data_IF_906865127700
#
_entry.id   IF_906865127700
#
_cell.length_a   1.000
_cell.length_b   1.000
_cell.length_c   1.000
_cell.angle_alpha   90.00
_cell.angle_beta   90.00
_cell.angle_gamma   90.00
#
_symmetry.space_group_name_H-M   'P 1'
#
loop_
_entity.id
_entity.type
_entity.pdbx_description
1 polymer ?
#
# COMPACT_ATOMS: atom_id res chain seq x y z
N UNK A 1 22.46 -46.69 15.14
CA UNK A 1 20.74 -46.49 15.30
C UNK A 1 20.44 -45.02 15.95
N UNK A 2 19.59 -44.21 15.28
CA UNK A 2 19.54 -43.18 15.66
C UNK A 2 17.97 -43.18 16.12
N UNK A 3 17.40 -42.13 16.57
CA UNK A 3 15.72 -41.78 16.70
C UNK A 3 15.62 -40.57 16.33
N UNK A 4 14.21 -41.21 15.52
CA UNK A 4 13.67 -40.45 14.46
C UNK A 4 12.52 -39.20 15.27
N UNK A 5 13.06 -38.31 14.54
CA UNK A 5 11.74 -36.96 14.82
C UNK A 5 10.73 -36.33 13.92
N UNK A 6 9.93 -36.58 13.95
CA UNK A 6 8.76 -36.82 13.72
C UNK A 6 8.47 -35.02 13.19
N UNK A 7 7.62 -34.62 12.08
CA UNK A 7 7.00 -33.48 12.02
C UNK A 7 5.62 -33.11 13.21
N UNK A 8 5.02 -32.12 13.01
CA UNK A 8 3.61 -31.83 13.31
C UNK A 8 3.36 -31.16 12.38
N UNK A 9 2.49 -32.09 11.68
CA UNK A 9 0.74 -31.74 10.47
C UNK A 9 -0.14 -30.97 11.82
N UNK A 10 -0.96 -29.77 11.77
CA UNK A 10 -1.57 -30.13 12.65
C UNK A 10 -2.54 -28.34 11.98
N UNK A 11 -3.85 -28.81 11.33
CA UNK A 11 -4.71 -27.77 10.65
C UNK A 11 -5.24 -27.23 12.07
N UNK A 12 -5.63 -26.18 12.01
CA UNK A 12 -6.64 -25.46 12.67
C UNK A 12 -7.66 -24.91 12.08
N UNK A 13 -8.52 -25.55 11.38
CA UNK A 13 -9.92 -25.32 11.03
C UNK A 13 -11.11 -24.69 12.62
N UNK A 14 -11.27 -23.30 12.10
CA UNK A 14 -12.01 -22.92 13.10
C UNK A 14 -13.58 -22.03 12.67
N UNK A 15 -14.03 -23.17 12.88
CA UNK A 15 -15.83 -22.58 12.44
C UNK A 15 -16.28 -21.32 13.62
N UNK A 16 -17.54 -20.80 12.96
CA UNK A 16 -17.54 -19.39 13.71
C UNK A 16 -18.83 -19.53 14.85
N UNK A 17 -19.16 -19.13 15.62
CA UNK A 17 -19.56 -18.91 16.79
C UNK A 17 -19.81 -17.50 17.16
N UNK A 18 -20.73 -16.72 18.07
CA UNK A 18 -21.96 -16.53 17.48
C UNK A 18 -22.55 -15.16 18.15
N UNK A 19 -23.32 -15.06 18.05
CA UNK A 19 -24.04 -13.47 18.17
C UNK A 19 -24.53 -13.20 19.70
N UNK A 20 -24.26 -11.98 20.33
CA UNK A 20 -25.24 -10.97 20.97
C UNK A 20 -25.54 -9.98 20.60
N UNK A 21 -27.23 -9.86 20.33
CA UNK A 21 -27.55 -8.76 19.82
C UNK A 21 -28.40 -7.83 21.67
N UNK A 22 -28.52 -6.31 21.47
CA UNK A 22 -30.00 -5.97 22.39
C UNK A 22 -29.99 -4.83 22.09
N UNK A 23 -31.67 -4.19 22.16
CA UNK A 23 -31.60 -2.95 21.37
C UNK A 23 -31.42 -1.53 22.51
N UNK A 24 -31.77 -0.73 21.78
CA UNK A 24 -32.71 0.00 22.51
C UNK A 24 -32.32 1.31 22.95
N UNK A 25 -33.02 2.65 22.03
CA UNK A 25 -33.66 3.83 22.75
C UNK A 25 -33.40 5.20 22.07
N UNK A 26 -34.07 5.74 20.98
CA UNK A 26 -34.37 6.90 20.75
C UNK A 26 -34.20 8.00 21.40
N UNK A 27 -33.38 9.32 21.63
CA UNK A 27 -33.98 10.79 22.19
C UNK A 27 -33.34 11.67 21.04
N UNK A 28 -34.09 12.65 21.14
CA UNK A 28 -34.18 13.94 19.70
C UNK A 28 -33.61 14.67 20.85
N UNK A 29 -33.19 16.58 20.10
CA UNK A 29 -33.19 17.98 20.04
C UNK A 29 -31.86 18.11 21.07
N UNK A 30 -30.88 19.28 20.53
CA UNK A 30 -31.50 20.15 20.07
C UNK A 30 -29.55 21.23 19.27
N UNK A 31 -29.97 21.70 17.94
CA UNK A 31 -28.99 22.35 17.46
C UNK A 31 -28.89 23.79 17.85
N UNK A 32 -28.21 24.23 18.52
CA UNK A 32 -28.41 25.97 19.32
C UNK A 32 -27.09 26.68 19.03
N UNK A 33 -26.65 27.10 17.46
CA UNK A 33 -25.94 28.16 17.05
C UNK A 33 -26.09 29.34 17.69
N UNK A 34 -25.15 29.94 18.96
CA UNK A 34 -25.41 31.44 19.26
C UNK A 34 -23.46 31.87 19.23
N UNK A 35 -23.24 32.85 18.26
CA UNK A 35 -22.54 34.12 18.30
C UNK A 35 -21.73 34.28 19.68
N UNK A 36 -20.29 34.80 18.59
CA UNK A 36 -19.41 35.39 19.56
C UNK A 36 -19.77 36.62 20.03
N UNK A 37 -18.53 37.06 21.43
CA UNK A 37 -18.74 38.57 22.04
C UNK A 37 -17.03 38.30 22.55
N UNK A 38 -16.11 39.87 22.23
CA UNK A 38 -14.91 39.58 21.98
C UNK A 38 -15.51 40.40 23.64
N UNK A 39 -14.23 40.77 24.70
CA UNK A 39 -14.35 40.80 25.91
C UNK A 39 -11.99 40.89 26.37
N UNK A 40 -12.06 41.79 26.42
CA UNK A 40 -10.72 42.02 26.45
C UNK A 40 -9.96 41.90 28.37
N UNK A 41 -8.90 41.11 28.53
CA UNK A 41 -7.96 40.93 29.55
C UNK A 41 -8.34 41.36 31.00
N UNK A 42 -7.42 40.53 31.63
CA UNK A 42 -6.63 41.02 33.08
C UNK A 42 -5.84 39.87 33.66
N UNK A 43 -4.73 40.07 33.72
CA UNK A 43 -3.39 39.05 34.67
C UNK A 43 -3.79 38.24 35.35
N UNK A 44 -2.89 37.24 35.31
CA UNK A 44 -2.88 35.92 36.40
C UNK A 44 -1.51 35.46 36.46
N UNK A 45 -0.56 35.90 36.43
CA UNK A 45 1.03 34.84 36.13
C UNK A 45 0.54 34.02 36.99
N UNK A 46 0.88 32.99 36.25
CA UNK A 46 1.16 32.02 37.29
C UNK A 46 1.47 30.60 36.29
N UNK A 47 3.03 30.42 36.45
CA UNK A 47 3.77 29.41 36.76
C UNK A 47 3.85 28.71 35.20
N UNK A 48 4.41 29.61 34.49
CA UNK A 48 5.29 28.78 33.18
C UNK A 48 5.90 27.50 33.75
N UNK A 49 6.28 26.29 33.07
CA UNK A 49 6.92 25.35 34.00
C UNK A 49 6.91 24.06 34.14
N UNK A 50 5.50 23.60 34.43
CA UNK A 50 5.26 22.26 34.92
C UNK A 50 4.72 21.27 34.35
N UNK A 51 4.17 21.16 33.30
CA UNK A 51 3.10 20.41 32.82
C UNK A 51 3.26 19.86 31.55
N UNK A 52 3.89 20.17 30.71
CA UNK A 52 3.87 19.75 29.19
C UNK A 52 5.43 18.64 29.38
N UNK A 53 6.33 18.63 29.91
CA UNK A 53 7.64 17.96 30.17
C UNK A 53 7.41 16.07 30.63
N UNK A 54 6.07 15.96 30.76
CA UNK A 54 6.38 14.18 31.41
C UNK A 54 5.54 13.41 30.13
N UNK A 55 4.85 13.74 29.08
CA UNK A 55 4.46 12.99 28.19
C UNK A 55 5.31 12.54 27.08
N UNK A 56 6.52 13.04 27.10
CA UNK A 56 7.02 13.08 25.62
C UNK A 56 8.59 12.23 25.91
N UNK A 57 8.78 12.50 26.95
CA UNK A 57 10.31 11.78 26.76
C UNK A 57 10.64 10.46 26.90
N UNK A 58 9.74 9.39 26.67
CA UNK A 58 10.23 8.22 27.05
C UNK A 58 9.64 7.31 26.07
N UNK A 59 8.90 7.18 24.89
CA UNK A 59 8.45 6.75 23.93
C UNK A 59 10.13 5.92 23.57
N UNK A 60 10.05 4.77 23.96
CA UNK A 60 11.21 3.62 23.13
C UNK A 60 11.02 3.68 21.84
N UNK A 61 11.75 4.03 20.78
CA UNK A 61 10.96 3.31 19.02
C UNK A 61 11.43 2.08 19.61
N UNK A 62 10.75 0.87 19.85
CA UNK A 62 10.83 -0.52 19.74
C UNK A 62 11.36 -0.60 18.06
N UNK A 63 12.54 -0.88 17.72
CA UNK A 63 13.43 -1.88 16.56
C UNK A 63 12.96 -2.81 16.62
N UNK A 64 12.71 -3.57 15.85
CA UNK A 64 12.71 -5.34 15.41
C UNK A 64 14.03 -5.41 15.00
N UNK A 65 14.42 -6.24 16.29
CA UNK A 65 15.86 -6.48 16.24
C UNK A 65 16.19 -8.15 16.51
N UNK A 66 17.00 -8.72 15.28
CA UNK A 66 17.63 -8.01 14.71
C UNK A 66 17.11 -6.96 13.61
N UNK A 67 17.95 -6.05 12.60
CA UNK A 67 16.65 -5.50 12.01
C UNK A 67 16.21 -6.50 10.80
N UNK A 68 15.08 -7.07 10.92
CA UNK A 68 14.76 -7.95 9.97
C UNK A 68 14.39 -7.53 9.22
N UNK A 69 14.96 -6.94 7.70
CA UNK A 69 14.88 -6.22 6.73
C UNK A 69 13.77 -7.34 6.25
N UNK A 70 12.59 -7.50 5.60
CA UNK A 70 11.74 -8.15 4.75
C UNK A 70 11.97 -8.00 3.53
N UNK A 71 12.32 -9.15 3.06
CA UNK A 71 13.25 -9.67 1.79
C UNK A 71 11.96 -10.86 1.02
N UNK A 72 12.46 -11.17 -0.04
CA UNK A 72 11.95 -11.89 -1.30
C UNK A 72 11.12 -12.98 -1.07
N UNK A 73 12.13 -13.90 -0.05
CA UNK A 73 11.50 -14.86 0.96
C UNK A 73 10.41 -15.15 2.00
N UNK A 74 10.29 -13.59 2.55
CA UNK A 74 9.28 -14.08 3.02
C UNK A 74 7.70 -14.06 1.94
N UNK A 75 6.14 -14.23 2.24
CA UNK A 75 5.53 -14.72 1.92
C UNK A 75 5.17 -12.82 1.58
N UNK A 76 4.92 -12.97 0.59
CA UNK A 76 4.07 -11.32 0.46
C UNK A 76 2.58 -12.07 0.68
N UNK A 77 1.40 -10.74 1.33
CA UNK A 77 0.09 -10.84 1.49
C UNK A 77 0.18 -10.14 2.72
N UNK A 78 -1.30 -10.26 3.75
CA UNK A 78 -1.28 -9.47 4.69
C UNK A 78 -0.56 -9.81 6.03
N UNK A 79 -0.22 -9.51 6.90
CA UNK A 79 1.02 -9.16 8.17
C UNK A 79 0.46 -8.74 9.17
N UNK A 80 0.33 -9.41 10.05
CA UNK A 80 -0.24 -8.86 11.46
C UNK A 80 1.11 -8.86 12.55
N UNK A 81 1.55 -7.38 12.88
CA UNK A 81 2.58 -7.17 13.66
C UNK A 81 1.61 -7.15 14.83
N UNK A 82 2.48 -8.17 16.26
CA UNK A 82 1.70 -7.60 17.21
C UNK A 82 2.88 -6.96 18.38
N UNK A 83 2.07 -6.17 19.11
CA UNK A 83 3.27 -5.36 19.94
C UNK A 83 2.30 -5.31 21.33
N UNK A 84 3.35 -5.89 22.30
CA UNK A 84 3.49 -6.51 23.73
C UNK A 84 4.52 -5.36 24.60
N UNK A 85 3.66 -4.27 24.73
CA UNK A 85 4.22 -3.44 25.83
C UNK A 85 4.03 -4.12 27.28
N UNK A 86 5.12 -3.74 28.19
CA UNK A 86 4.98 -4.21 29.09
C UNK A 86 5.47 -2.91 30.51
N UNK A 87 4.28 -2.78 31.69
CA UNK A 87 4.64 -1.32 32.65
C UNK A 87 5.32 -2.08 34.49
N UNK A 88 5.25 -1.40 34.69
CA UNK A 88 6.16 -1.34 35.93
C UNK A 88 4.80 -2.51 36.56
N UNK A 89 5.17 -3.43 37.82
CA UNK A 89 4.56 -4.70 38.21
C UNK A 89 4.12 -5.77 37.67
N UNK A 90 4.88 -5.77 36.60
CA UNK A 90 4.17 -6.95 35.61
C UNK A 90 2.75 -6.71 34.83
N UNK A 91 2.62 -5.46 34.32
CA UNK A 91 1.61 -5.14 33.62
C UNK A 91 1.29 -4.97 32.39
N UNK A 92 1.05 -5.88 31.45
CA UNK A 92 0.87 -5.83 29.83
C UNK A 92 -0.13 -5.56 29.04
N UNK A 93 0.21 -4.85 27.93
CA UNK A 93 -0.87 -4.04 26.85
C UNK A 93 -0.44 -4.65 25.81
N UNK A 94 -1.10 -5.88 24.84
CA UNK A 94 -1.15 -6.05 23.48
C UNK A 94 -1.83 -5.62 22.71
N UNK A 95 -1.43 -5.02 21.51
CA UNK A 95 -1.91 -4.31 20.39
C UNK A 95 -1.28 -4.71 18.84
N UNK A 96 -2.14 -5.11 17.81
CA UNK A 96 -2.16 -5.72 16.50
C UNK A 96 -2.00 -4.46 15.67
N UNK A 97 -1.36 -4.50 15.11
CA UNK A 97 -1.49 -3.96 13.25
C UNK A 97 -1.35 -4.47 12.56
N UNK A 98 -1.55 -4.22 11.39
CA UNK A 98 -2.22 -4.49 10.00
C UNK A 98 -1.35 -3.95 8.89
N UNK A 99 -0.19 -4.89 7.94
CA UNK A 99 0.72 -4.29 6.85
C UNK A 99 0.32 -5.22 5.77
N UNK A 100 0.20 -4.61 4.60
CA UNK A 100 0.40 -5.82 3.14
C UNK A 100 1.91 -5.56 2.79
N UNK A 101 2.36 -6.54 3.19
CA UNK A 101 3.74 -6.73 2.36
C UNK A 101 3.61 -7.40 0.98
N UNK A 102 3.99 -6.59 -0.11
CA UNK A 102 3.78 -7.08 -1.72
C UNK A 102 5.10 -6.55 -2.04
N UNK A 103 5.19 -7.91 -2.83
CA UNK A 103 6.46 -8.01 -4.22
C UNK A 103 6.90 -6.79 -5.14
N UNK A 104 7.62 -6.64 -5.17
CA UNK A 104 7.68 -5.06 -6.23
C UNK A 104 7.41 -5.42 -7.38
N UNK A 105 7.17 -5.07 -8.42
CA UNK A 105 6.65 -4.69 -9.82
C UNK A 105 6.99 -3.75 -10.51
N UNK A 106 8.21 -4.31 -11.94
CA UNK A 106 8.73 -3.12 -12.76
C UNK A 106 8.14 -3.06 -13.99
N UNK A 107 8.05 -2.38 -14.82
CA UNK A 107 8.19 -1.83 -16.44
C UNK A 107 9.55 -2.05 -16.65
N UNK A 108 9.80 -2.79 -17.76
CA UNK A 108 11.09 -2.78 -18.66
C UNK A 108 10.84 -2.57 -20.29
N UNK A 109 11.75 -1.62 -20.91
CA UNK A 109 11.64 -1.35 -22.26
C UNK A 109 10.09 -0.68 -23.12
N UNK A 110 9.30 0.02 -21.87
CA UNK A 110 8.65 0.87 -22.07
C UNK A 110 8.89 1.91 -23.33
N UNK A 111 7.93 1.67 -24.20
CA UNK A 111 7.89 2.97 -25.94
C UNK A 111 6.44 3.20 -26.30
N UNK A 112 6.64 4.46 -26.93
CA UNK A 112 5.39 4.81 -27.44
C UNK A 112 5.46 5.25 -28.45
N UNK A 113 5.19 4.65 -29.67
CA UNK A 113 5.80 5.32 -30.80
C UNK A 113 4.83 5.62 -31.62
N UNK A 114 4.72 6.91 -32.63
CA UNK A 114 3.64 7.40 -33.26
C UNK A 114 3.68 6.69 -34.73
N UNK A 115 2.46 6.05 -34.86
CA UNK A 115 1.91 5.37 -36.54
C UNK A 115 0.34 5.65 -36.93
N UNK A 116 0.97 7.03 -37.58
CA UNK A 116 0.34 7.93 -38.33
C UNK A 116 -0.88 8.57 -37.19
N UNK A 117 -2.11 8.32 -37.07
CA UNK A 117 -3.34 8.87 -36.36
C UNK A 117 -3.44 8.01 -35.05
N UNK A 118 -2.31 7.37 -35.18
CA UNK A 118 -2.60 6.09 -33.90
C UNK A 118 -1.10 6.82 -32.92
N UNK A 119 -1.04 5.62 -31.86
CA UNK A 119 -0.14 5.56 -30.90
C UNK A 119 0.14 4.22 -30.25
N UNK A 120 1.22 3.56 -31.12
CA UNK A 120 1.20 2.30 -30.26
C UNK A 120 1.98 2.69 -28.65
N UNK A 121 1.69 1.89 -27.87
CA UNK A 121 2.45 1.81 -26.56
C UNK A 121 2.63 0.12 -26.72
N UNK A 122 3.90 -0.25 -26.17
CA UNK A 122 4.23 -1.24 -25.67
C UNK A 122 5.66 -1.40 -24.75
N UNK A 123 5.42 -2.84 -23.75
CA UNK A 123 6.97 -3.15 -23.30
C UNK A 123 6.47 -4.01 -22.89
N UNK A 124 7.20 -4.23 -20.98
CA UNK A 124 6.99 -5.86 -20.63
C UNK A 124 7.11 -5.18 -18.83
N UNK A 125 6.02 -6.08 -18.12
CA UNK A 125 5.74 -5.63 -16.67
C UNK A 125 6.71 -7.42 -16.19
N UNK A 126 7.53 -6.80 -14.70
CA UNK A 126 8.51 -8.17 -14.49
C UNK A 126 8.10 -7.86 -12.93
N UNK A 127 8.17 -8.85 -12.31
CA UNK A 127 7.77 -9.09 -10.68
C UNK A 127 9.37 -9.91 -10.21
N UNK A 128 9.32 -9.25 -8.92
CA UNK A 128 10.16 -10.00 -8.50
C UNK A 128 10.19 -11.40 -8.03
N UNK A 129 10.75 -12.63 -8.82
CA UNK A 129 10.83 -13.84 -8.42
C UNK A 129 10.45 -14.79 -7.25
N UNK A 130 9.27 -15.00 -6.89
CA UNK A 130 9.20 -15.60 -5.88
C UNK A 130 10.17 -17.14 -5.53
N UNK A 131 10.13 -17.75 -6.62
CA UNK A 131 11.43 -18.57 -6.55
C UNK A 131 12.89 -18.24 -6.33
N UNK A 132 13.12 -17.02 -6.82
CA UNK A 132 14.96 -16.79 -6.27
C UNK A 132 15.59 -17.05 -7.26
N UNK A 133 15.34 -17.85 -8.49
CA UNK A 133 15.95 -18.10 -9.30
C UNK A 133 16.09 -16.89 -10.66
N UNK A 134 15.70 -15.85 -10.74
CA UNK A 134 15.73 -14.80 -10.89
C UNK A 134 15.64 -13.72 -10.10
N UNK A 135 16.32 -12.51 -10.31
CA UNK A 135 16.28 -11.34 -9.98
C UNK A 135 14.54 -10.79 -10.21
N UNK A 136 14.08 -10.67 -10.94
CA UNK A 136 12.98 -10.19 -11.84
C UNK A 136 12.54 -11.74 -12.98
N UNK A 137 10.99 -12.16 -12.49
CA UNK A 137 10.92 -13.13 -13.92
C UNK A 137 9.67 -12.03 -14.46
N UNK A 138 9.31 -12.11 -16.16
CA UNK A 138 7.83 -12.06 -16.76
C UNK A 138 6.70 -11.99 -15.85
N UNK A 139 6.05 -10.97 -15.56
CA UNK A 139 4.52 -11.37 -15.14
C UNK A 139 3.44 -10.92 -15.92
N UNK A 140 3.32 -12.54 -16.12
CA UNK A 140 2.14 -12.79 -17.19
C UNK A 140 0.94 -12.44 -16.43
N UNK A 141 -0.04 -12.41 -17.61
CA UNK A 141 -1.70 -12.31 -17.62
C UNK A 141 -2.00 -10.73 -16.50
N UNK A 142 -1.38 -10.01 -16.61
CA UNK A 142 -1.62 -8.70 -15.64
C UNK A 142 -2.43 -7.67 -16.31
N UNK A 143 -2.81 -6.99 -15.66
CA UNK A 143 -3.62 -5.51 -17.07
C UNK A 143 -2.65 -4.69 -16.12
N UNK A 144 -2.46 -4.20 -17.69
CA UNK A 144 -2.00 -2.66 -17.71
C UNK A 144 -2.37 -1.35 -18.09
N UNK A 145 -2.67 -0.69 -17.37
CA UNK A 145 -3.51 0.63 -17.75
C UNK A 145 -2.49 1.30 -18.87
N UNK A 146 -3.03 2.30 -19.46
CA UNK A 146 -2.32 2.98 -20.63
C UNK A 146 -2.77 4.39 -20.83
N UNK A 147 -2.03 5.11 -19.77
CA UNK A 147 -2.45 6.54 -19.31
C UNK A 147 -1.67 7.72 -20.48
N UNK A 148 -2.27 8.47 -20.90
CA UNK A 148 -2.51 9.62 -21.94
C UNK A 148 -2.28 10.84 -21.04
N UNK A 149 -1.56 11.79 -21.15
CA UNK A 149 -1.22 13.42 -21.22
C UNK A 149 -1.16 14.39 -22.66
N UNK A 150 -1.84 15.03 -23.16
CA UNK A 150 -1.56 15.83 -23.98
C UNK A 150 -0.20 16.77 -23.78
N UNK A 151 0.01 17.24 -22.79
CA UNK A 151 1.06 17.85 -22.23
C UNK A 151 1.41 17.92 -20.67
N UNK A 152 2.40 18.33 -20.18
CA UNK A 152 3.38 18.27 -18.99
C UNK A 152 2.35 18.72 -18.02
N UNK A 153 1.61 19.95 -18.32
CA UNK A 153 1.03 20.35 -17.33
C UNK A 153 -1.32 19.90 -17.24
N UNK A 154 -1.06 19.49 -17.95
CA UNK A 154 -2.42 18.38 -18.01
C UNK A 154 -2.23 16.85 -17.30
N UNK A 155 -3.39 16.67 -16.76
CA UNK A 155 -3.82 15.22 -15.82
C UNK A 155 -3.19 13.98 -16.71
N UNK A 156 -2.96 13.14 -15.89
CA UNK A 156 -2.98 12.08 -16.64
C UNK A 156 -4.56 11.30 -16.65
N UNK A 157 -4.87 10.58 -18.02
CA UNK A 157 -5.97 10.00 -18.20
C UNK A 157 -5.41 8.23 -19.11
N UNK A 158 -6.39 7.55 -17.67
CA UNK A 158 -6.22 6.29 -18.54
C UNK A 158 -7.16 5.94 -19.85
N UNK A 159 -6.59 6.20 -20.84
CA UNK A 159 -6.96 5.80 -22.40
C UNK A 159 -7.61 4.29 -22.96
N UNK A 160 -6.41 3.14 -22.36
CA UNK A 160 -6.29 1.99 -22.71
C UNK A 160 -6.00 1.06 -21.79
N UNK A 161 -6.74 -0.01 -21.47
CA UNK A 161 -6.62 -1.25 -20.27
C UNK A 161 -5.56 -1.97 -21.68
N UNK A 162 -5.04 -2.62 -21.28
CA UNK A 162 -4.11 -4.27 -22.49
C UNK A 162 -3.83 -4.88 -20.76
N UNK A 163 -3.39 -6.31 -21.60
CA UNK A 163 -2.67 -7.61 -20.73
C UNK A 163 -1.67 -8.13 -21.07
N UNK A 164 -0.79 -8.40 -20.00
CA UNK A 164 0.49 -9.18 -20.67
C UNK A 164 0.49 -10.41 -20.89
N UNK A 165 1.27 -10.71 -22.30
CA UNK A 165 1.20 -12.05 -22.68
C UNK A 165 1.87 -12.73 -21.79
N UNK A 166 2.43 -13.86 -21.63
CA UNK A 166 2.88 -15.04 -21.08
C UNK A 166 4.50 -15.07 -20.52
N UNK A 167 5.19 -13.85 -21.39
CA UNK A 167 6.56 -13.47 -21.15
C UNK A 167 6.11 -11.72 -20.74
N UNK A 168 5.57 -11.67 -19.75
CA UNK A 168 5.17 -10.38 -19.47
C UNK A 168 4.72 -9.14 -20.66
N UNK A 169 4.92 -8.98 -21.50
CA UNK A 169 5.17 -8.24 -22.46
C UNK A 169 3.70 -7.91 -23.06
N UNK A 170 3.34 -6.30 -22.98
CA UNK A 170 1.77 -5.98 -23.62
C UNK A 170 2.72 -5.31 -24.78
N UNK A 171 1.17 -4.55 -25.79
CA UNK A 171 1.59 -4.43 -26.73
C UNK A 171 -0.35 -3.43 -26.97
N UNK A 172 -0.60 -1.91 -27.47
CA UNK A 172 -1.73 -1.82 -27.68
C UNK A 172 -1.74 -0.79 -28.39
N UNK A 173 -2.05 -0.44 -29.42
CA UNK A 173 -2.73 0.77 -30.86
C UNK A 173 -3.56 1.25 -30.13
N UNK A 174 -3.53 2.43 -29.88
CA UNK A 174 -4.62 3.57 -29.15
C UNK A 174 -4.77 4.42 -30.62
N UNK A 175 -6.12 5.08 -31.39
CA UNK A 175 -6.64 5.73 -32.14
C UNK A 175 -6.82 7.07 -31.79
N UNK A 176 -6.25 8.46 -32.81
CA UNK A 176 -6.89 9.41 -32.42
C UNK A 176 -6.07 10.02 -31.66
N UNK A 177 -5.09 9.54 -32.04
CA UNK A 177 -3.78 10.54 -31.07
C UNK A 177 -2.70 10.71 -31.92
N UNK A 178 -2.06 12.21 -31.73
CA UNK A 178 -1.25 12.42 -33.11
C UNK A 178 -0.16 12.42 -32.09
N UNK A 179 0.23 12.09 -30.82
CA UNK A 179 1.66 12.57 -30.15
C UNK A 179 0.56 12.34 -28.57
N UNK A 180 1.87 13.06 -27.61
CA UNK A 180 2.04 14.11 -26.25
C UNK A 180 2.54 12.54 -25.80
N UNK A 181 2.27 12.71 -24.35
CA UNK A 181 3.12 11.84 -23.52
C UNK A 181 2.11 10.57 -23.18
N UNK A 182 3.12 9.57 -22.76
CA UNK A 182 2.66 8.50 -22.55
C UNK A 182 3.28 7.50 -21.33
N UNK A 183 2.30 6.89 -20.15
CA UNK A 183 2.94 5.43 -19.78
C UNK A 183 1.94 4.78 -18.97
N UNK A 184 2.72 3.54 -18.79
CA UNK A 184 2.12 2.46 -18.27
C UNK A 184 1.89 2.56 -17.23
N UNK A 185 1.00 2.04 -16.62
CA UNK A 185 0.74 1.83 -15.04
C UNK A 185 0.32 0.30 -14.36
N UNK A 186 0.45 -0.52 -13.63
CA UNK A 186 0.39 -1.79 -12.83
C UNK A 186 -0.27 -1.16 -11.82
N UNK A 187 -1.67 -1.33 -11.37
CA UNK A 187 -2.71 -0.71 -10.66
C UNK A 187 -1.70 -1.88 -9.00
N UNK A 188 -1.31 -2.56 -9.47
CA UNK A 188 -0.77 -3.54 -8.18
C UNK A 188 -2.03 -4.75 -7.70
N UNK A 189 -1.80 -5.36 -6.55
CA UNK A 189 -3.01 -6.40 -6.16
C UNK A 189 -2.29 -6.56 -4.87
N UNK A 190 -3.03 -7.31 -4.21
CA UNK A 190 -2.96 -7.46 -2.52
C UNK A 190 -1.35 -8.46 -2.52
N UNK A 191 -0.67 -8.89 -3.03
CA UNK A 191 0.89 -9.71 -3.28
C UNK A 191 1.81 -8.91 -4.05
N UNK A 192 1.47 -7.68 -4.88
CA UNK A 192 2.04 -7.21 -5.71
C UNK A 192 2.06 -5.66 -5.88
N UNK A 193 2.78 -4.64 -5.75
CA UNK A 193 3.41 -3.63 -5.78
C UNK A 193 2.30 -2.76 -6.88
N UNK A 194 1.93 -1.48 -7.16
CA UNK A 194 1.46 -0.92 -8.35
C UNK A 194 3.32 -0.95 -8.58
N UNK A 195 3.18 0.06 -10.01
CA UNK A 195 3.92 0.50 -10.60
C UNK A 195 4.00 1.32 -11.84
N UNK A 196 4.55 2.38 -12.17
CA UNK A 196 4.40 3.16 -12.69
C UNK A 196 5.53 2.93 -13.99
N UNK A 197 5.52 3.26 -15.46
CA UNK A 197 6.75 3.38 -16.18
C UNK A 197 7.11 5.07 -16.06
N UNK A 198 8.43 5.27 -16.62
CA UNK A 198 8.53 6.51 -17.00
C UNK A 198 7.66 6.94 -18.18
N UNK A 199 7.93 8.33 -18.33
CA UNK A 199 6.96 8.93 -19.32
C UNK A 199 7.75 8.72 -20.70
N UNK A 200 7.10 8.09 -21.72
CA UNK A 200 7.55 8.09 -23.02
C UNK A 200 6.58 9.34 -24.10
N UNK A 201 7.51 9.68 -24.50
CA UNK A 201 6.80 11.12 -25.68
C UNK A 201 6.92 10.11 -27.20
N UNK A 202 5.63 10.46 -28.03
CA UNK A 202 5.02 10.03 -29.32
C UNK A 202 4.96 11.57 -29.81
N UNK A 203 5.97 11.29 -31.04
CA UNK A 203 6.15 12.95 -31.67
C UNK A 203 5.64 12.69 -33.03
#
# INVERSE_FOLDING_TARGET
>A
MPPTGSSPSGSAEMEPSQRIGRDGAVGESTVQESASRDGAAQDGAAQDGAAQDSAGQNWETWRFLPETRLNRWYPAGLWTIVATARGAGGTTATRYAEFWLKRETTFSAVDAERRGRAVRVSGALNRVDPRGLLDYAPFAERSVEILHRSGTRREWTTVAVTVTDDHGRFARKIRGYRGGQWRARFPGTSHYAPSLSAVHRAD
#
